data_IF_124040608454
#
_entry.id   IF_124040608454
#
_cell.length_a   1.000
_cell.length_b   1.000
_cell.length_c   1.000
_cell.angle_alpha   90.00
_cell.angle_beta   90.00
_cell.angle_gamma   90.00
#
_symmetry.space_group_name_H-M   'P 1'
#
loop_
_entity.id
_entity.type
_entity.pdbx_description
1 polymer ?
#
# COMPACT_ATOMS: atom_id res chain seq x y z
N UNK A 1 5.49 -25.81 6.47
CA UNK A 1 4.22 -25.70 6.57
C UNK A 1 4.17 -26.79 4.95
N UNK A 2 3.37 -28.05 5.09
CA UNK A 2 3.37 -28.80 3.62
C UNK A 2 2.61 -27.70 3.06
N UNK A 3 2.94 -27.87 1.42
CA UNK A 3 2.23 -27.25 0.57
C UNK A 3 0.93 -28.41 0.03
N UNK A 4 -0.03 -27.64 0.58
CA UNK A 4 -1.52 -28.33 -0.11
C UNK A 4 -2.42 -27.38 -0.68
N UNK A 5 -3.66 -27.60 -1.37
CA UNK A 5 -4.21 -26.71 -2.05
C UNK A 5 -4.79 -25.61 -1.25
N UNK A 6 -5.05 -25.64 -0.07
CA UNK A 6 -5.18 -24.88 0.38
C UNK A 6 -4.50 -23.30 1.29
N UNK A 7 -3.38 -24.09 1.02
CA UNK A 7 -1.74 -23.28 1.69
C UNK A 7 -1.87 -22.63 0.13
N UNK A 8 -2.46 -23.34 -0.85
CA UNK A 8 -1.73 -22.88 -2.10
C UNK A 8 -3.03 -21.50 -2.83
N UNK A 9 -4.07 -21.80 -2.51
CA UNK A 9 -5.38 -21.03 -2.84
C UNK A 9 -4.68 -19.41 -1.83
N UNK A 10 -4.08 -19.87 -0.45
CA UNK A 10 -3.89 -18.49 -0.35
C UNK A 10 -2.67 -18.06 -0.46
N UNK A 11 -1.41 -18.17 -0.83
CA UNK A 11 -0.86 -17.94 -1.85
C UNK A 11 -0.90 -17.43 -3.06
N UNK A 12 -1.97 -17.96 -3.39
CA UNK A 12 -2.58 -16.89 -4.85
C UNK A 12 -3.18 -15.78 -4.37
N UNK A 13 -4.00 -15.96 -3.57
CA UNK A 13 -4.53 -14.48 -2.58
C UNK A 13 -3.30 -13.59 -2.23
N UNK A 14 -2.72 -13.91 -1.63
CA UNK A 14 -1.26 -13.05 -1.29
C UNK A 14 -0.80 -12.20 -2.83
N UNK A 15 -0.70 -13.18 -3.58
CA UNK A 15 -0.24 -12.32 -4.89
C UNK A 15 -1.06 -11.90 -5.51
N UNK A 16 -2.88 -12.10 -5.71
CA UNK A 16 -3.19 -10.61 -6.04
C UNK A 16 -3.45 -9.66 -4.85
N UNK A 17 -2.70 -9.49 -3.71
CA UNK A 17 -2.62 -8.08 -3.14
C UNK A 17 -1.45 -7.43 -3.26
N UNK A 18 -0.21 -7.88 -4.36
CA UNK A 18 0.83 -7.51 -4.47
C UNK A 18 0.39 -7.17 -6.15
N UNK A 19 0.14 -5.70 -6.40
CA UNK A 19 -0.19 -5.14 -7.50
C UNK A 19 0.72 -5.60 -8.95
N UNK A 20 2.22 -5.67 -8.52
CA UNK A 20 3.55 -5.62 -9.14
C UNK A 20 3.45 -7.26 -9.63
N UNK A 21 2.58 -8.62 -9.12
CA UNK A 21 2.77 -9.93 -9.10
C UNK A 21 1.05 -10.57 -9.96
N UNK A 22 0.64 -9.33 -10.27
CA UNK A 22 -0.59 -9.78 -10.95
C UNK A 22 -0.62 -10.16 -12.29
N UNK A 23 0.33 -9.74 -12.70
CA UNK A 23 0.91 -10.15 -14.33
C UNK A 23 1.78 -11.44 -14.59
N UNK A 24 2.06 -12.06 -13.63
CA UNK A 24 2.60 -13.05 -13.82
C UNK A 24 1.74 -14.17 -13.21
N UNK A 25 0.93 -14.21 -12.28
CA UNK A 25 -0.39 -15.38 -11.86
C UNK A 25 -0.91 -16.24 -13.36
N UNK A 26 -0.87 -15.75 -14.09
CA UNK A 26 -1.40 -16.95 -15.24
C UNK A 26 -0.05 -17.90 -15.45
N UNK A 27 1.32 -17.71 -15.97
CA UNK A 27 2.19 -18.37 -15.67
C UNK A 27 2.58 -18.92 -14.38
N UNK A 28 2.52 -18.82 -12.93
CA UNK A 28 2.14 -19.35 -11.47
C UNK A 28 1.73 -20.26 -11.76
N UNK A 29 0.45 -20.45 -11.73
CA UNK A 29 -0.98 -20.89 -12.12
C UNK A 29 -0.70 -22.30 -12.87
N UNK A 30 -0.30 -21.54 -14.15
CA UNK A 30 0.05 -23.30 -15.25
C UNK A 30 1.17 -24.14 -15.19
N UNK A 31 2.48 -23.15 -14.04
CA UNK A 31 3.34 -24.04 -13.95
C UNK A 31 3.07 -25.10 -12.81
N UNK A 32 2.12 -24.40 -11.79
CA UNK A 32 1.75 -24.76 -10.50
C UNK A 32 1.01 -26.57 -11.11
N UNK A 33 0.06 -26.29 -12.11
CA UNK A 33 -0.79 -27.52 -12.71
C UNK A 33 -0.34 -28.68 -13.43
N UNK A 34 1.20 -28.34 -13.38
CA UNK A 34 2.12 -29.30 -14.05
C UNK A 34 3.38 -29.40 -13.31
N UNK A 35 3.04 -29.71 -12.05
CA UNK A 35 4.10 -29.97 -10.63
C UNK A 35 5.24 -28.86 -10.70
N UNK A 36 5.07 -27.95 -11.44
CA UNK A 36 6.84 -26.82 -11.56
C UNK A 36 6.12 -26.02 -10.41
N UNK A 37 6.94 -26.41 -9.26
CA UNK A 37 6.57 -25.56 -7.89
C UNK A 37 8.21 -24.49 -7.60
N UNK A 38 9.26 -24.93 -8.72
CA UNK A 38 10.63 -24.09 -8.16
C UNK A 38 9.83 -22.58 -8.13
N UNK A 39 9.25 -21.99 -8.67
CA UNK A 39 9.16 -20.58 -8.93
C UNK A 39 9.04 -20.49 -7.17
N UNK A 40 7.64 -20.85 -6.79
CA UNK A 40 7.52 -21.08 -5.37
C UNK A 40 8.94 -20.99 -4.46
N UNK A 41 9.45 -21.88 -4.72
CA UNK A 41 10.78 -22.24 -3.27
C UNK A 41 11.68 -20.92 -3.67
N UNK A 42 11.87 -20.18 -4.76
CA UNK A 42 12.35 -18.87 -5.33
C UNK A 42 12.04 -17.53 -4.58
N UNK A 43 10.09 -17.67 -4.56
CA UNK A 43 9.37 -16.34 -3.93
C UNK A 43 9.23 -16.43 -2.95
N UNK A 44 8.84 -17.48 -1.99
CA UNK A 44 8.60 -17.57 -0.68
C UNK A 44 9.99 -16.82 0.27
N UNK A 45 11.01 -16.54 -0.21
CA UNK A 45 11.45 -15.51 0.66
C UNK A 45 10.94 -14.47 0.72
N UNK A 46 10.21 -13.55 -0.69
CA UNK A 46 9.76 -12.29 -0.75
C UNK A 46 8.42 -12.06 0.20
N UNK A 47 7.82 -13.92 -0.15
CA UNK A 47 6.14 -13.57 0.41
C UNK A 47 6.02 -13.35 2.00
N UNK A 48 7.01 -14.42 2.65
CA UNK A 48 6.71 -15.14 3.61
C UNK A 48 7.52 -13.73 4.57
N UNK A 49 8.84 -12.58 4.16
CA UNK A 49 9.45 -12.16 5.03
C UNK A 49 10.35 -12.68 6.19
N UNK A 50 10.86 -11.74 7.34
CA UNK A 50 11.71 -12.54 7.84
C UNK A 50 10.79 -12.80 9.44
N UNK A 51 9.61 -13.12 9.11
CA UNK A 51 8.35 -13.37 10.01
C UNK A 51 8.35 -12.15 10.96
N UNK A 52 8.79 -10.97 10.84
CA UNK A 52 8.35 -9.98 11.36
C UNK A 52 6.75 -9.22 11.07
N UNK A 53 6.15 -9.63 12.30
CA UNK A 53 4.63 -9.17 12.34
C UNK A 53 4.10 -8.21 13.55
N UNK A 54 4.23 -7.00 13.28
CA UNK A 54 3.84 -6.66 13.72
C UNK A 54 2.27 -5.84 13.50
N UNK A 55 1.89 -7.01 12.96
CA UNK A 55 0.07 -6.63 13.24
C UNK A 55 -0.43 -6.43 15.09
N UNK A 56 -0.68 -5.40 14.83
CA UNK A 56 -1.18 -5.05 16.39
C UNK A 56 -2.09 -5.93 16.06
N UNK A 57 -2.19 -6.79 16.73
CA UNK A 57 -3.09 -8.13 16.23
C UNK A 57 -4.30 -7.54 17.19
N UNK A 58 -4.07 -7.34 18.94
CA UNK A 58 -4.97 -6.90 19.73
C UNK A 58 -5.44 -5.53 19.34
N UNK A 59 -5.09 -4.71 18.52
CA UNK A 59 -5.92 -3.94 18.58
C UNK A 59 -7.29 -3.91 16.58
N UNK A 60 -6.37 -4.92 16.05
CA UNK A 60 -7.15 -5.44 15.01
C UNK A 60 -8.19 -6.17 15.31
N UNK A 61 -8.37 -7.04 16.00
CA UNK A 61 -9.39 -7.79 16.54
C UNK A 61 -9.91 -6.80 17.79
N UNK A 62 -9.51 -5.72 18.24
CA UNK A 62 -10.03 -4.89 19.03
C UNK A 62 -11.05 -4.03 18.35
N UNK A 63 -11.03 -3.66 17.28
CA UNK A 63 -11.84 -2.96 16.34
C UNK A 63 -12.77 -4.00 15.54
N UNK A 64 -12.01 -4.49 15.10
CA UNK A 64 -13.22 -5.51 14.43
C UNK A 64 -14.38 -6.79 14.95
N UNK A 65 -14.01 -7.02 15.99
CA UNK A 65 -15.10 -7.46 17.16
C UNK A 65 -15.97 -6.62 17.59
N UNK A 66 -15.59 -5.53 17.94
CA UNK A 66 -16.63 -4.12 17.97
C UNK A 66 -17.72 -4.52 17.30
N UNK A 67 -17.78 -4.58 16.00
CA UNK A 67 -18.91 -3.98 14.43
C UNK A 67 -19.24 -5.34 14.51
N UNK A 68 -19.66 -6.29 15.56
CA UNK A 68 -21.32 -7.05 15.87
C UNK A 68 -20.82 -8.48 14.58
N UNK A 69 -19.69 -9.48 15.48
CA UNK A 69 -19.65 -10.26 14.58
C UNK A 69 -21.01 -11.43 15.12
N UNK A 70 -21.83 -11.18 14.35
CA UNK A 70 -23.36 -12.18 15.05
C UNK A 70 -23.32 -13.66 14.12
N UNK A 71 -23.90 -14.31 14.26
CA UNK A 71 -23.99 -15.45 14.59
C UNK A 71 -24.92 -15.55 12.69
N UNK A 72 -25.80 -14.61 12.87
CA UNK A 72 -26.32 -14.29 11.26
C UNK A 72 -25.68 -13.71 10.52
N UNK A 73 -24.78 -12.57 10.69
CA UNK A 73 -23.63 -12.51 9.43
C UNK A 73 -22.62 -13.67 8.73
N UNK A 74 -22.54 -14.32 10.25
CA UNK A 74 -21.58 -15.75 9.66
C UNK A 74 -22.13 -16.52 8.35
N UNK A 75 -23.51 -16.89 8.69
CA UNK A 75 -24.28 -17.37 8.07
C UNK A 75 -24.66 -16.99 7.18
N UNK A 76 -24.75 -15.48 6.79
CA UNK A 76 -24.95 -14.85 5.28
C UNK A 76 -23.74 -14.74 4.81
N UNK A 77 -22.70 -14.74 4.99
CA UNK A 77 -21.39 -14.93 4.87
C UNK A 77 -21.27 -16.49 3.91
N UNK A 78 -21.48 -17.20 4.53
CA UNK A 78 -21.49 -18.72 4.12
C UNK A 78 -22.28 -18.73 2.66
N UNK A 79 -23.82 -18.60 3.43
CA UNK A 79 -24.46 -18.70 2.16
C UNK A 79 -23.99 -18.13 0.83
N UNK A 80 -23.77 -16.70 0.75
CA UNK A 80 -23.36 -16.09 -0.56
C UNK A 80 -21.76 -16.22 -0.79
N UNK A 81 -20.83 -17.08 -0.29
CA UNK A 81 -20.42 -17.98 -0.84
C UNK A 81 -20.48 -19.32 -1.30
N UNK A 82 -21.73 -20.05 -1.32
CA UNK A 82 -22.15 -21.32 -1.49
C UNK A 82 -22.11 -21.10 -3.44
N UNK A 83 -21.72 -20.16 -3.74
CA UNK A 83 -21.46 -20.07 -5.61
C UNK A 83 -19.84 -19.82 -5.82
N UNK A 84 -19.58 -19.64 -5.00
CA UNK A 84 -17.74 -19.83 -4.77
C UNK A 84 -17.58 -21.52 -5.43
N UNK A 85 -16.89 -21.78 -6.01
CA UNK A 85 -15.81 -22.90 -6.22
C UNK A 85 -15.38 -23.75 -5.38
N UNK A 86 -16.01 -24.90 -4.38
CA UNK A 86 -15.70 -25.78 -3.24
C UNK A 86 -14.69 -25.53 -2.93
N UNK A 87 -13.20 -25.89 -3.90
CA UNK A 87 -12.15 -25.59 -3.16
C UNK A 87 -11.57 -24.03 -2.69
N UNK A 88 -11.75 -23.57 -3.50
CA UNK A 88 -11.09 -21.74 -2.87
C UNK A 88 -12.09 -21.83 -1.97
N UNK A 89 -13.96 -21.85 -1.38
CA UNK A 89 -14.29 -21.74 -0.69
C UNK A 89 -13.79 -22.31 0.62
N UNK A 90 -13.47 -23.29 0.73
CA UNK A 90 -13.09 -24.43 1.42
C UNK A 90 -11.64 -23.61 2.17
N UNK A 91 -11.12 -23.13 1.51
CA UNK A 91 -9.61 -22.40 1.90
C UNK A 91 -9.85 -21.16 2.57
N UNK A 92 -11.09 -20.41 1.86
CA UNK A 92 -11.62 -18.83 2.68
C UNK A 92 -12.27 -18.94 3.69
N UNK A 93 -13.46 -19.97 4.02
CA UNK A 93 -14.40 -19.99 4.73
C UNK A 93 -13.89 -19.78 6.00
N UNK A 94 -12.80 -21.11 6.02
CA UNK A 94 -12.38 -21.53 7.81
C UNK A 94 -11.83 -19.88 8.23
N UNK A 95 -11.19 -18.77 7.95
CA UNK A 95 -10.73 -17.65 8.14
C UNK A 95 -11.84 -16.88 8.33
N UNK A 96 -13.15 -16.87 8.01
CA UNK A 96 -14.39 -16.70 8.55
C UNK A 96 -14.99 -17.20 9.59
N UNK A 97 -14.99 -18.41 9.84
CA UNK A 97 -15.33 -19.32 10.86
C UNK A 97 -14.20 -19.25 12.40
N UNK A 98 -13.41 -18.76 12.40
CA UNK A 98 -12.37 -18.35 12.64
C UNK A 98 -12.26 -16.82 13.55
N UNK A 99 -12.11 -15.77 12.57
CA UNK A 99 -12.73 -14.21 13.01
C UNK A 99 -14.28 -14.58 14.15
N UNK A 100 -15.15 -15.56 13.37
CA UNK A 100 -16.20 -15.16 14.06
C UNK A 100 -16.02 -16.25 16.19
N UNK A 101 -15.21 -17.27 15.99
CA UNK A 101 -14.74 -17.97 16.99
C UNK A 101 -14.51 -17.41 17.71
N UNK A 102 -13.21 -16.24 17.37
CA UNK A 102 -12.29 -15.11 18.05
C UNK A 102 -13.15 -13.80 18.65
N UNK A 103 -14.22 -13.45 18.16
CA UNK A 103 -14.72 -12.53 18.07
C UNK A 103 -15.82 -12.53 18.91
N UNK A 104 -16.24 -13.83 19.18
CA UNK A 104 -17.06 -14.38 20.41
C UNK A 104 -16.44 -13.99 22.05
N UNK A 105 -15.47 -14.60 22.10
CA UNK A 105 -14.27 -14.38 23.09
C UNK A 105 -13.42 -13.24 23.10
N UNK A 106 -13.36 -12.00 22.40
CA UNK A 106 -12.92 -11.33 22.29
C UNK A 106 -13.51 -10.25 23.20
N UNK A 107 -12.27 -9.71 23.90
CA UNK A 107 -13.57 -8.27 25.22
C UNK A 107 -13.47 -7.21 24.37
N UNK A 108 -14.18 -7.03 23.59
CA UNK A 108 -14.41 -6.26 22.77
C UNK A 108 -15.15 -5.14 23.44
N UNK A 109 -15.55 -3.78 23.04
CA UNK A 109 -16.94 -3.23 23.84
C UNK A 109 -17.49 -2.76 22.35
N UNK A 110 -18.85 -2.66 22.24
CA UNK A 110 -19.54 -2.50 20.77
C UNK A 110 -18.70 -1.15 20.26
N UNK A 111 -19.32 -1.40 18.84
CA UNK A 111 -18.59 -0.08 17.97
C UNK A 111 -19.53 1.19 18.22
N UNK A 112 -19.00 2.30 18.23
CA UNK A 112 -19.97 3.51 18.20
C UNK A 112 -21.17 3.01 16.69
N UNK A 113 -22.64 3.12 16.88
CA UNK A 113 -23.60 2.54 15.73
C UNK A 113 -22.73 3.89 14.42
N UNK A 114 -22.18 5.23 14.83
CA UNK A 114 -21.46 5.62 13.76
C UNK A 114 -20.22 4.88 12.87
N UNK A 115 -20.19 4.05 13.87
CA UNK A 115 -19.19 3.08 13.09
C UNK A 115 -19.05 2.25 12.15
N UNK A 116 -20.36 1.72 12.13
CA UNK A 116 -20.93 0.57 10.95
C UNK A 116 -22.07 1.35 10.40
N UNK A 117 -22.45 2.24 10.25
CA UNK A 117 -23.41 3.02 9.30
C UNK A 117 -22.28 3.57 8.15
N UNK A 118 -23.34 3.11 6.75
CA UNK A 118 -23.04 3.71 5.65
C UNK A 118 -22.54 5.42 5.92
N UNK A 119 -21.60 5.59 5.46
CA UNK A 119 -21.21 7.63 5.16
C UNK A 119 -22.03 7.65 4.24
N UNK A 120 -22.04 9.31 5.05
CA UNK A 120 -23.40 10.13 3.83
C UNK A 120 -22.59 11.35 3.44
N UNK A 121 -22.81 11.79 2.49
CA UNK A 121 -21.69 13.08 2.12
C UNK A 121 -22.41 13.37 1.30
N UNK A 122 -22.19 14.59 0.56
CA UNK A 122 -22.40 15.34 -0.47
C UNK A 122 -20.77 16.22 -1.29
N UNK A 123 -19.74 16.03 -0.04
CA UNK A 123 -18.40 16.11 -0.77
C UNK A 123 -17.88 15.73 -1.77
N UNK A 124 -17.11 16.20 -2.37
CA UNK A 124 -16.30 15.82 -3.68
C UNK A 124 -15.55 14.90 -3.03
N UNK A 125 -15.65 13.28 -3.71
CA UNK A 125 -14.97 12.20 -3.04
C UNK A 125 -14.68 11.43 -4.79
N UNK A 126 -13.34 10.57 -4.39
CA UNK A 126 -12.94 9.97 -5.45
C UNK A 126 -12.43 8.35 -4.39
N UNK A 127 -13.04 7.45 -5.04
CA UNK A 127 -13.08 6.00 -4.77
C UNK A 127 -11.95 5.50 -5.97
N UNK A 128 -10.61 4.73 -5.57
CA UNK A 128 -9.84 4.08 -6.26
C UNK A 128 -9.94 2.49 -6.06
N UNK A 129 -9.88 1.33 -6.86
CA UNK A 129 -9.83 0.27 -6.31
C UNK A 129 -8.90 -0.40 -7.78
N UNK A 130 -8.79 -1.35 -7.45
CA UNK A 130 -7.86 -1.96 -8.29
C UNK A 130 -8.60 -3.18 -8.58
N UNK A 131 -8.53 -3.61 -10.23
CA UNK A 131 -9.53 -4.64 -10.45
C UNK A 131 -9.53 -5.92 -10.09
N UNK A 132 -8.13 -6.08 -9.62
CA UNK A 132 -7.62 -7.48 -9.12
C UNK A 132 -7.85 -7.37 -7.43
N UNK A 133 -8.10 -6.42 -7.05
CA UNK A 133 -7.88 -6.25 -5.03
C UNK A 133 -8.66 -7.23 -4.82
N UNK A 134 -8.10 -8.19 -4.10
CA UNK A 134 -8.84 -9.22 -3.44
C UNK A 134 -10.30 -9.26 -1.89
N UNK A 135 -9.14 -7.83 -1.79
CA UNK A 135 -9.92 -7.62 0.08
C UNK A 135 -10.72 -6.09 0.03
N UNK A 136 -10.59 -5.28 -1.20
CA UNK A 136 -11.42 -3.99 -1.31
C UNK A 136 -12.15 -3.86 -3.17
N UNK A 137 -12.45 -5.10 -3.57
CA UNK A 137 -12.54 -5.26 -4.63
C UNK A 137 -13.16 -3.95 -5.69
N UNK A 138 -13.67 -3.81 -6.68
CA UNK A 138 -14.55 -2.26 -7.25
C UNK A 138 -15.95 -2.54 -6.79
N UNK A 139 -16.67 -3.56 -6.91
CA UNK A 139 -18.49 -3.61 -6.11
C UNK A 139 -17.99 -2.74 -4.61
N UNK A 140 -17.18 -2.58 -4.03
CA UNK A 140 -17.39 -1.80 -2.69
C UNK A 140 -17.35 -0.63 -3.05
N UNK A 141 -16.66 -0.10 -4.04
CA UNK A 141 -16.66 1.76 -4.55
C UNK A 141 -18.26 1.79 -4.87
N UNK A 142 -18.50 0.45 -5.55
CA UNK A 142 -20.27 1.04 -6.09
C UNK A 142 -21.50 0.91 -4.78
N UNK A 143 -20.79 0.13 -4.32
CA UNK A 143 -21.98 0.40 -2.43
C UNK A 143 -21.71 1.81 -1.81
N UNK A 144 -20.51 1.89 -1.82
CA UNK A 144 -19.95 3.50 -1.39
C UNK A 144 -20.52 4.43 -1.89
N UNK A 145 -20.75 4.31 -3.68
CA UNK A 145 -21.14 5.44 -4.38
C UNK A 145 -22.84 5.75 -3.99
N UNK A 146 -23.56 4.69 -3.36
CA UNK A 146 -24.77 5.19 -3.05
C UNK A 146 -25.45 6.41 -1.92
N UNK A 147 -24.42 6.45 -1.43
CA UNK A 147 -24.63 7.46 -0.05
C UNK A 147 -23.37 8.35 -0.31
N UNK A 148 -22.46 8.37 -1.36
CA UNK A 148 -21.37 9.58 -1.37
C UNK A 148 -22.00 10.29 -2.46
N UNK A 149 -23.23 11.40 -2.58
CA UNK A 149 -23.76 11.65 -3.94
C UNK A 149 -22.58 12.28 -4.85
N UNK A 150 -21.67 13.11 -4.92
CA UNK A 150 -20.84 13.60 -4.94
C UNK A 150 -19.19 12.73 -5.49
N UNK A 151 -19.13 11.54 -5.92
CA UNK A 151 -18.48 10.90 -6.01
C UNK A 151 -18.21 10.33 -7.73
N UNK A 152 -16.65 9.88 -7.76
CA UNK A 152 -16.18 9.39 -8.27
C UNK A 152 -15.19 7.99 -8.49
N UNK A 153 -15.84 6.92 -8.68
CA UNK A 153 -15.40 5.62 -9.10
C UNK A 153 -14.26 5.17 -9.87
N UNK A 154 -13.46 4.89 -9.55
CA UNK A 154 -12.27 4.55 -10.82
C UNK A 154 -11.48 3.00 -10.27
N UNK A 155 -11.56 2.02 -11.28
CA UNK A 155 -10.70 1.14 -11.32
C UNK A 155 -10.14 1.05 -12.37
N UNK A 156 -9.09 0.80 -11.59
CA UNK A 156 -7.27 0.83 -12.46
C UNK A 156 -7.20 -0.75 -12.92
N UNK A 157 -7.30 -1.11 -14.25
CA UNK A 157 -6.59 -2.10 -14.74
C UNK A 157 -5.19 -2.90 -14.23
N UNK A 158 -5.96 -4.11 -14.39
CA UNK A 158 -4.49 -5.04 -13.56
C UNK A 158 -3.94 -4.60 -12.40
N UNK A 159 -4.51 -3.62 -11.38
CA UNK A 159 -4.18 -2.95 -10.11
C UNK A 159 -4.80 -4.40 -9.21
N UNK A 160 -3.98 -4.88 -8.06
CA UNK A 160 -3.92 -5.65 -6.88
C UNK A 160 -4.54 -4.79 -6.17
N UNK A 161 -4.09 -4.73 -4.28
CA UNK A 161 -4.77 -3.98 -3.26
C UNK A 161 -3.91 -2.75 -3.22
N UNK A 162 -4.51 -1.80 -2.88
CA UNK A 162 -3.82 -0.33 -2.55
C UNK A 162 -3.26 0.22 -3.80
N UNK A 163 -3.93 0.35 -4.84
CA UNK A 163 -3.07 0.89 -5.76
C UNK A 163 -3.49 2.48 -6.20
N UNK A 164 -3.17 3.09 -5.57
CA UNK A 164 -2.50 4.18 -5.45
C UNK A 164 -1.06 4.49 -4.73
N UNK A 165 -0.01 3.43 -4.48
CA UNK A 165 1.39 3.29 -4.35
C UNK A 165 1.83 3.75 -5.42
N UNK A 166 2.99 4.48 -5.88
CA UNK A 166 3.58 4.65 -6.68
C UNK A 166 4.98 3.70 -7.08
N UNK A 167 4.61 2.70 -6.79
CA UNK A 167 5.41 1.83 -7.35
C UNK A 167 6.05 0.82 -8.47
N UNK A 168 4.39 1.45 -9.00
CA UNK A 168 4.48 0.72 -10.39
C UNK A 168 3.67 1.70 -11.25
N UNK A 169 3.77 1.88 -12.59
CA UNK A 169 2.59 2.44 -13.39
C UNK A 169 0.91 2.26 -13.01
N UNK A 170 0.48 1.79 -12.20
CA UNK A 170 -0.80 1.36 -12.12
C UNK A 170 -0.85 1.97 -11.12
N UNK A 171 -0.51 2.18 -9.92
CA UNK A 171 -0.19 3.01 -8.61
C UNK A 171 -0.11 4.15 -8.91
N UNK A 172 0.84 4.39 -10.03
CA UNK A 172 1.62 6.00 -10.16
C UNK A 172 0.71 6.83 -10.86
N UNK A 173 -0.64 5.83 -11.42
CA UNK A 173 -2.17 6.64 -12.32
C UNK A 173 -2.99 6.78 -10.94
N UNK A 174 -3.28 5.74 -9.83
CA UNK A 174 -3.93 6.19 -9.04
C UNK A 174 -3.52 7.03 -7.80
N UNK A 175 -2.15 7.15 -8.23
CA UNK A 175 -1.81 8.55 -6.78
C UNK A 175 -2.23 10.23 -7.83
N UNK A 176 -2.03 9.59 -9.15
CA UNK A 176 -1.70 11.00 -9.62
C UNK A 176 -3.57 11.47 -10.10
N UNK A 177 -4.71 11.00 -9.36
CA UNK A 177 -5.73 10.45 -9.99
C UNK A 177 -6.46 10.93 -8.18
N UNK A 178 -5.81 10.89 -7.35
CA UNK A 178 -5.99 10.89 -5.77
C UNK A 178 -4.88 12.44 -5.64
N UNK A 179 -4.15 12.87 -5.96
CA UNK A 179 -3.53 14.31 -6.18
C UNK A 179 -4.44 15.15 -7.10
N UNK A 180 -4.99 14.83 -8.23
CA UNK A 180 -5.81 15.87 -9.09
C UNK A 180 -7.54 16.13 -8.26
N UNK A 181 -7.78 15.05 -7.17
CA UNK A 181 -8.88 15.15 -6.43
C UNK A 181 -8.72 16.35 -5.39
N UNK A 182 -7.28 16.46 -5.16
CA UNK A 182 -6.88 17.46 -4.24
C UNK A 182 -6.82 18.37 -4.35
N UNK A 183 -5.93 18.44 -5.63
CA UNK A 183 -5.81 19.73 -6.17
C UNK A 183 -7.37 20.72 -7.12
N UNK A 184 -8.37 19.46 -7.42
CA UNK A 184 -9.57 20.01 -7.97
C UNK A 184 -10.88 19.22 -7.46
N UNK A 185 -11.33 19.52 -6.12
CA UNK A 185 -12.05 18.65 -5.61
C UNK A 185 -13.30 18.39 -6.87
N UNK A 186 -13.74 16.99 -6.92
CA UNK A 186 -14.55 16.28 -7.69
C UNK A 186 -14.61 16.66 -9.47
N UNK A 187 -12.91 17.18 -9.47
CA UNK A 187 -12.66 16.68 -10.92
C UNK A 187 -11.43 16.26 -11.09
N UNK A 188 -11.31 14.72 -10.33
CA UNK A 188 -10.09 13.51 -10.62
C UNK A 188 -9.78 13.28 -12.13
N UNK A 189 -8.19 14.03 -13.07
CA UNK A 189 -8.37 13.12 -13.66
C UNK A 189 -7.48 11.76 -13.49
N UNK A 190 -8.59 11.18 -15.09
CA UNK A 190 -8.50 9.93 -14.66
C UNK A 190 -7.95 9.08 -15.97
N UNK A 191 -7.18 10.61 -16.86
CA UNK A 191 -6.77 10.35 -18.33
C UNK A 191 -5.59 9.22 -18.36
N UNK A 192 -4.65 8.88 -17.48
CA UNK A 192 -4.10 7.62 -17.23
C UNK A 192 -4.59 6.22 -17.62
N UNK A 193 -5.88 5.92 -17.07
CA UNK A 193 -6.27 4.87 -16.40
C UNK A 193 -6.70 4.39 -18.49
N UNK A 194 -6.80 5.10 -19.39
CA UNK A 194 -6.98 5.02 -20.76
C UNK A 194 -5.88 4.01 -21.30
N UNK A 195 -4.47 4.52 -20.69
CA UNK A 195 -3.17 4.18 -20.66
C UNK A 195 -2.90 2.61 -20.14
N UNK A 196 -3.69 2.54 -19.45
CA UNK A 196 -3.32 0.99 -18.50
C UNK A 196 -3.89 -0.23 -19.08
N UNK A 197 -3.28 -1.40 -19.23
CA UNK A 197 -3.61 -2.69 -19.96
C UNK A 197 -3.71 -3.69 -18.88
N UNK A 198 -4.11 -4.72 -18.56
CA UNK A 198 -4.41 -6.06 -18.29
C UNK A 198 -3.35 -6.86 -19.18
N UNK A 199 -2.10 -7.02 -18.85
CA UNK A 199 -0.86 -8.00 -18.80
C UNK A 199 -0.43 -8.78 -18.65
N UNK A 200 -0.59 -9.87 -19.09
CA UNK A 200 0.24 -11.18 -19.05
C UNK A 200 1.72 -11.55 -18.65
N UNK A 201 2.41 -11.75 -18.62
CA UNK A 201 4.26 -11.85 -19.07
C UNK A 201 4.45 -13.32 -17.95
N UNK A 202 5.25 -14.11 -18.78
CA UNK A 202 6.13 -15.04 -17.84
C UNK A 202 7.07 -14.87 -16.79
N UNK A 203 7.18 -15.78 -15.87
CA UNK A 203 7.99 -15.39 -14.71
C UNK A 203 9.65 -15.29 -15.15
N UNK A 204 10.44 -14.51 -14.70
CA UNK A 204 11.75 -14.08 -15.05
C UNK A 204 12.67 -15.44 -14.68
N UNK A 205 13.39 -15.61 -15.80
CA UNK A 205 14.46 -17.03 -15.26
C UNK A 205 14.90 -17.46 -14.35
N UNK A 206 14.92 -16.02 -13.49
CA UNK A 206 15.60 -16.20 -12.01
C UNK A 206 14.39 -16.32 -11.26
N UNK A 207 13.55 -16.63 -11.39
CA UNK A 207 12.27 -17.02 -10.27
C UNK A 207 11.68 -18.39 -10.64
N UNK A 208 11.85 -18.76 -11.87
CA UNK A 208 11.12 -19.96 -12.67
C UNK A 208 11.70 -20.77 -12.76
N UNK A 209 13.46 -21.02 -12.07
CA UNK A 209 14.39 -21.76 -12.13
C UNK A 209 15.37 -22.36 -13.48
N UNK A 210 14.86 -21.03 -14.25
CA UNK A 210 15.78 -20.91 -15.72
C UNK A 210 17.48 -20.65 -15.43
N UNK A 211 18.14 -21.08 -16.33
CA UNK A 211 19.46 -20.75 -15.85
C UNK A 211 19.97 -19.29 -15.93
N UNK A 212 20.26 -18.65 -14.93
CA UNK A 212 20.74 -17.49 -14.37
C UNK A 212 21.76 -17.23 -15.15
N UNK A 213 21.10 -16.11 -16.42
CA UNK A 213 21.31 -15.16 -17.05
C UNK A 213 23.30 -14.79 -16.47
N UNK A 214 24.12 -14.95 -17.01
CA UNK A 214 25.37 -14.45 -16.77
C UNK A 214 25.38 -13.15 -15.87
N UNK A 215 26.06 -12.58 -15.33
CA UNK A 215 25.89 -11.20 -14.51
C UNK A 215 26.57 -9.96 -16.12
N UNK A 216 25.71 -9.20 -16.20
CA UNK A 216 25.63 -8.37 -17.35
C UNK A 216 26.85 -7.83 -16.63
N UNK A 217 28.35 -7.82 -17.89
CA UNK A 217 29.50 -7.03 -17.68
C UNK A 217 29.66 -5.51 -17.20
N UNK A 218 29.52 -5.47 -15.74
CA UNK A 218 29.96 -4.43 -15.34
C UNK A 218 30.39 -3.16 -16.30
N UNK A 219 29.50 -2.34 -16.72
CA UNK A 219 30.23 -1.16 -17.91
C UNK A 219 31.43 -0.99 -17.18
N UNK A 220 32.51 -1.19 -17.87
CA UNK A 220 34.06 -1.20 -17.53
C UNK A 220 34.44 0.37 -17.69
N UNK A 221 34.84 1.13 -16.50
CA UNK A 221 35.33 2.41 -15.92
C UNK A 221 35.18 3.04 -17.34
N UNK A 222 34.45 4.26 -17.54
CA UNK A 222 34.75 5.10 -18.82
C UNK A 222 35.55 5.80 -18.36
N UNK A 223 36.40 5.97 -19.68
CA UNK A 223 37.91 6.52 -20.06
C UNK A 223 37.35 7.79 -19.29
N UNK A 224 38.16 8.29 -18.19
CA UNK A 224 38.62 9.71 -17.55
C UNK A 224 38.51 10.46 -18.33
N UNK A 225 37.96 11.91 -18.84
CA UNK A 225 37.55 12.47 -19.65
C UNK A 225 38.95 13.35 -19.56
N UNK A 226 40.28 13.41 -20.90
CA UNK A 226 41.54 13.71 -20.77
C UNK A 226 40.47 15.60 -20.40
N UNK A 227 41.83 16.05 -19.71
CA UNK A 227 41.41 18.02 -18.99
C UNK A 227 41.31 18.54 -20.41
N UNK A 228 39.91 18.72 -20.08
CA UNK A 228 40.00 20.02 -21.63
C UNK A 228 40.07 21.42 -20.55
N UNK A 229 40.71 21.82 -22.10
CA UNK A 229 41.70 23.31 -21.68
C UNK A 229 40.83 24.57 -21.09
N UNK A 230 41.56 25.12 -20.15
CA UNK A 230 41.37 25.65 -19.25
C UNK A 230 40.99 27.38 -20.05
N UNK A 231 39.46 27.72 -19.82
CA UNK A 231 38.81 28.56 -20.32
C UNK A 231 39.76 29.90 -20.18
N UNK A 232 40.02 30.96 -20.94
CA UNK A 232 40.59 32.34 -20.73
C UNK A 232 39.67 33.08 -19.89
N UNK A 233 40.03 33.99 -18.71
CA UNK A 233 39.19 34.74 -17.83
C UNK A 233 38.68 35.88 -18.97
N UNK A 234 36.96 36.11 -18.85
CA UNK A 234 36.75 37.26 -19.07
C UNK A 234 36.34 38.34 -18.16
N UNK A 235 36.58 39.45 -18.86
CA UNK A 235 36.43 40.28 -17.26
C UNK A 235 35.42 40.67 -16.40
N UNK A 236 35.27 40.71 -15.16
CA UNK A 236 34.33 41.08 -14.35
C UNK A 236 33.77 42.41 -14.11
N UNK A 237 32.69 42.65 -14.44
CA UNK A 237 32.05 43.72 -14.02
C UNK A 237 31.82 44.21 -12.54
N UNK A 238 32.50 45.57 -12.29
CA UNK A 238 32.13 46.09 -11.25
C UNK A 238 30.86 45.77 -10.51
N UNK A 239 31.18 46.07 -8.74
CA UNK A 239 30.01 45.91 -7.90
C UNK A 239 29.68 47.53 -7.92
N UNK A 240 28.40 47.67 -7.82
CA UNK A 240 27.46 48.71 -7.09
C UNK A 240 27.57 48.89 -5.65
N UNK A 241 27.84 50.72 -4.85
CA UNK A 241 27.37 50.38 -3.63
C UNK A 241 26.56 50.11 -2.91
N UNK A 242 26.62 49.01 -1.39
CA UNK A 242 25.65 49.15 -0.75
C UNK A 242 25.14 50.04 0.20
N UNK A 243 23.43 49.20 0.36
CA UNK A 243 22.89 50.04 1.55
C UNK A 243 23.51 49.82 2.77
N UNK A 244 23.03 50.60 3.87
CA UNK A 244 23.13 50.80 4.89
C UNK A 244 22.81 49.89 6.07
N UNK A 245 22.99 48.69 7.12
CA UNK A 245 21.93 48.22 7.77
C UNK A 245 21.08 49.05 8.79
N UNK A 246 19.57 48.39 8.76
CA UNK A 246 18.69 48.49 9.47
C UNK A 246 18.44 48.01 11.07
N UNK A 247 18.64 48.51 12.20
CA UNK A 247 18.27 47.63 13.09
C UNK A 247 18.06 46.13 13.43
N UNK A 248 18.13 45.60 14.52
CA UNK A 248 17.44 43.91 14.29
C UNK A 248 16.31 44.27 15.54
N UNK A 249 15.69 44.12 15.47
CA UNK A 249 14.83 43.56 17.09
C UNK A 249 15.05 42.29 17.72
N UNK A 250 15.49 42.82 19.46
CA UNK A 250 15.11 42.38 20.30
C UNK A 250 14.68 40.66 20.84
N UNK A 251 15.12 39.66 21.02
CA UNK A 251 14.51 38.34 21.53
C UNK A 251 13.39 38.58 22.79
N UNK A 252 12.77 37.93 22.09
CA UNK A 252 11.18 37.98 23.37
C UNK A 252 11.61 36.30 24.29
N UNK A 253 11.81 35.94 25.25
CA UNK A 253 11.78 34.48 25.58
C UNK A 253 11.17 33.73 25.65
N UNK A 254 11.10 32.53 25.20
CA UNK A 254 10.27 31.43 24.96
C UNK A 254 9.00 30.83 26.01
N UNK A 255 8.05 30.68 26.12
CA UNK A 255 7.43 29.71 27.02
C UNK A 255 7.73 28.50 27.17
N UNK A 256 8.06 28.18 28.76
CA UNK A 256 8.22 27.20 29.42
C UNK A 256 7.23 26.08 29.02
N UNK A 257 7.41 24.62 29.00
CA UNK A 257 6.36 23.64 28.50
C UNK A 257 7.00 22.54 29.67
N UNK A 258 5.16 22.89 30.67
CA UNK A 258 5.43 21.40 31.32
C UNK A 258 5.29 19.96 30.46
N UNK A 259 5.75 19.40 31.58
CA UNK A 259 5.63 17.49 31.06
C UNK A 259 4.53 17.27 30.65
N UNK A 260 3.87 16.67 29.61
CA UNK A 260 2.83 15.67 29.56
C UNK A 260 3.15 14.10 29.96
N UNK A 261 2.34 13.74 30.36
CA UNK A 261 2.57 12.72 31.35
C UNK A 261 2.48 11.23 30.27
N UNK A 262 3.27 10.03 30.43
CA UNK A 262 3.44 9.44 29.51
C UNK A 262 2.29 8.04 29.05
N UNK A 263 1.74 7.47 28.38
CA UNK A 263 0.96 6.51 28.75
C UNK A 263 1.62 5.30 28.82
N UNK A 264 0.99 4.19 29.65
CA UNK A 264 1.47 3.31 30.58
C UNK A 264 1.92 2.38 29.61
N UNK A 265 2.61 1.25 29.45
CA UNK A 265 3.79 0.25 28.43
C UNK A 265 2.44 -0.60 28.29
N UNK A 266 1.55 -0.76 26.60
CA UNK A 266 0.75 -1.61 26.30
C UNK A 266 1.91 -3.02 26.19
N UNK A 267 1.76 -3.77 27.06
CA UNK A 267 2.36 -5.46 26.89
C UNK A 267 2.34 -5.77 25.39
N UNK A 268 3.36 -6.13 25.08
CA UNK A 268 4.00 -6.98 23.87
C UNK A 268 2.79 -8.13 23.71
N UNK A 269 2.42 -7.36 22.46
CA UNK A 269 1.36 -9.08 21.85
C UNK A 269 2.57 -10.12 21.52
N UNK A 270 2.30 -11.16 22.23
CA UNK A 270 3.00 -11.98 21.84
C UNK A 270 2.74 -13.32 20.80
N UNK A 271 3.33 -13.71 19.62
CA UNK A 271 2.97 -14.40 18.71
C UNK A 271 2.10 -15.56 19.33
N UNK A 272 1.18 -15.60 18.64
CA UNK A 272 -0.25 -16.61 19.05
C UNK A 272 0.53 -17.61 17.75
N UNK A 273 0.20 -18.50 17.55
CA UNK A 273 0.40 -19.25 16.34
C UNK A 273 -0.85 -19.81 16.00
N UNK A 274 -1.46 -19.98 14.85
CA UNK A 274 -2.84 -20.39 14.37
C UNK A 274 -3.67 -19.11 14.25
N UNK A 275 -3.62 -17.68 14.11
CA UNK A 275 -4.37 -16.92 14.14
C UNK A 275 -4.32 -16.67 11.89
N UNK A 276 -5.47 -16.77 11.63
CA UNK A 276 -5.71 -16.25 10.13
C UNK A 276 -5.15 -15.15 9.54
N UNK A 277 -4.54 -15.06 8.53
CA UNK A 277 -4.10 -14.11 7.91
C UNK A 277 -5.03 -12.91 7.42
N UNK A 278 -4.60 -11.99 7.91
CA UNK A 278 -5.96 -10.86 8.01
C UNK A 278 -5.44 -9.96 6.76
N UNK A 279 -4.79 -9.59 5.89
CA UNK A 279 -4.32 -9.23 4.85
C UNK A 279 -3.74 -7.83 5.11
N UNK A 280 -3.14 -7.51 6.09
CA UNK A 280 -2.66 -6.68 6.37
C UNK A 280 -1.11 -6.11 6.80
N UNK A 281 -0.37 -6.12 5.74
CA UNK A 281 1.36 -6.38 5.91
C UNK A 281 2.02 -4.81 6.20
N UNK A 282 2.47 -5.14 7.17
CA UNK A 282 3.46 -3.93 7.63
C UNK A 282 4.66 -4.04 8.05
N UNK A 283 5.45 -2.94 7.69
CA UNK A 283 7.12 -3.33 7.65
C UNK A 283 7.29 -2.37 9.18
N UNK A 284 8.87 -2.92 9.83
CA UNK A 284 9.35 -1.76 10.27
C UNK A 284 10.43 -1.69 10.55
N UNK A 285 12.01 -0.66 11.25
CA UNK A 285 13.70 -0.63 11.26
C UNK A 285 13.74 -1.45 11.91
N UNK A 286 14.66 -1.87 11.59
CA UNK A 286 16.09 -2.75 12.18
C UNK A 286 17.25 -3.14 11.39
N UNK A 287 17.80 -2.86 10.48
CA UNK A 287 19.01 -2.81 10.14
C UNK A 287 18.66 -1.60 8.44
N UNK A 288 19.29 -0.92 8.05
CA UNK A 288 19.31 0.17 7.11
C UNK A 288 18.81 -0.51 5.76
N UNK A 289 18.55 0.08 4.63
CA UNK A 289 18.25 -0.18 3.51
C UNK A 289 19.47 -0.02 2.38
N UNK A 290 19.73 -0.75 1.75
CA UNK A 290 20.60 -0.24 0.67
C UNK A 290 20.73 0.56 -0.06
N UNK A 291 21.51 1.57 -0.66
CA UNK A 291 20.95 2.64 -1.18
C UNK A 291 20.22 3.17 -2.24
N UNK A 292 20.08 2.11 -3.15
CA UNK A 292 19.08 2.47 -3.88
C UNK A 292 17.26 2.08 -3.64
N UNK A 293 17.04 1.95 -2.76
CA UNK A 293 15.68 1.68 -2.44
C UNK A 293 15.11 3.47 -1.04
N UNK A 294 16.18 4.08 -0.98
CA UNK A 294 16.17 5.47 -0.20
C UNK A 294 15.64 6.46 -0.87
N UNK A 295 16.22 6.69 -2.08
CA UNK A 295 15.57 7.47 -3.19
C UNK A 295 14.39 8.24 -3.43
N UNK A 296 13.45 7.30 -3.87
CA UNK A 296 11.92 7.82 -3.92
C UNK A 296 11.52 8.71 -2.70
N UNK A 297 11.39 8.45 -1.46
CA UNK A 297 11.49 8.62 0.16
C UNK A 297 11.62 9.89 0.17
N UNK A 298 12.78 10.34 0.49
CA UNK A 298 12.87 11.58 0.62
C UNK A 298 12.75 12.76 -0.27
N UNK A 299 11.90 12.27 -2.05
CA UNK A 299 10.88 13.44 -2.58
C UNK A 299 10.06 13.48 -2.19
N UNK A 300 9.29 13.03 -1.53
CA UNK A 300 7.51 12.88 -1.05
C UNK A 300 7.93 14.11 0.12
N UNK A 301 8.52 14.14 0.81
CA UNK A 301 8.89 14.74 1.93
C UNK A 301 8.99 16.09 1.65
N UNK A 302 9.43 16.90 0.54
CA UNK A 302 9.76 18.35 0.17
C UNK A 302 8.67 18.36 -0.49
N UNK A 303 7.39 18.17 -1.39
CA UNK A 303 6.70 18.14 -2.23
C UNK A 303 5.41 18.38 -1.89
N UNK A 304 5.17 18.05 -0.72
CA UNK A 304 3.96 18.35 0.70
C UNK A 304 3.89 19.73 1.15
N UNK A 305 4.68 20.18 1.49
CA UNK A 305 4.64 21.40 2.30
C UNK A 305 4.51 22.59 1.29
N UNK A 306 4.89 22.86 0.02
CA UNK A 306 4.07 23.93 -0.78
C UNK A 306 2.27 23.45 -0.45
N UNK A 307 1.92 22.37 -1.17
CA UNK A 307 0.72 22.36 -1.22
C UNK A 307 -0.38 22.72 0.36
N UNK A 308 0.55 22.02 1.10
CA UNK A 308 -0.18 22.19 2.51
C UNK A 308 -0.40 23.62 2.74
N UNK A 309 0.57 24.54 2.31
CA UNK A 309 0.18 26.09 2.51
C UNK A 309 -0.82 26.93 1.51
N UNK A 310 -1.12 26.81 0.43
CA UNK A 310 -2.09 26.91 -0.39
C UNK A 310 -3.11 26.15 -0.12
N UNK A 311 -3.89 25.31 0.66
CA UNK A 311 -4.78 24.93 0.93
C UNK A 311 -5.64 25.51 1.94
N UNK A 312 -4.27 25.89 2.98
CA UNK A 312 -4.55 26.94 4.11
C UNK A 312 -5.14 28.63 3.74
N UNK A 313 -4.65 28.88 2.86
CA UNK A 313 -4.94 30.37 2.22
C UNK A 313 -6.12 30.38 1.84
N UNK A 314 -6.81 29.38 0.95
CA UNK A 314 -8.25 29.29 0.30
C UNK A 314 -9.67 29.30 1.55
N UNK A 315 -8.93 29.14 2.68
CA UNK A 315 -10.03 28.08 3.73
C UNK A 315 -10.38 29.61 5.14
N UNK A 316 -9.68 30.77 4.24
CA UNK A 316 -9.93 31.93 5.22
C UNK A 316 -10.70 32.97 4.00
#
# INVERSE_FOLDING_TARGET
MPLDGDTYTSILFELFYVTQLTIFLPDMITRASRGDFVWLENLLPLLLGDGSDPLAIGMHFSVICSTNASRERLDATLEANKSVLPEVRAAAEQQSLDYFAICQNWPSQGADPKGVSPAISDRPTVLISGQFDPVTPPRYADIAKETLSNSVAVTLPGGGHVPVLPFDPIGTCGFSILLSNVANPGHPDTACVGALRVTYQQLPPSIAGGPTPPPSASPAPSATPAPSATPRPSASPTPAPSAPPTPRPSSSPAPSTSPIPSPPPTGNGGTLPGLPNTGAGGMDDGDGPSPWLIAPFLALAVGLVPVARRVRRRAV
#
